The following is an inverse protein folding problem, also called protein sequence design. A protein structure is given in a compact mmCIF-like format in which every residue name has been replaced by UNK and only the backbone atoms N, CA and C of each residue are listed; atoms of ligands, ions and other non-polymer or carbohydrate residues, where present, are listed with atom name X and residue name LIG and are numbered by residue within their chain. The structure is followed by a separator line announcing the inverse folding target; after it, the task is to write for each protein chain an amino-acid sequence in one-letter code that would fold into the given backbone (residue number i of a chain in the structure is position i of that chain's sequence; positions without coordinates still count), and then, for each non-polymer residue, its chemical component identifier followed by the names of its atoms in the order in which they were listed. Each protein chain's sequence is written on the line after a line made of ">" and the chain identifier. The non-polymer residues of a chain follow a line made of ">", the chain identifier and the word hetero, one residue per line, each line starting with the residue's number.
data_IF_698658096619
#
_entry.id   IF_698658096619
#
_cell.length_a   1.000
_cell.length_b   1.000
_cell.length_c   1.000
_cell.angle_alpha   90.00
_cell.angle_beta   90.00
_cell.angle_gamma   90.00
#
_symmetry.space_group_name_H-M   'P 1'
#
loop_
_entity.id
_entity.type
_entity.pdbx_description
1 polymer ?
#
# COMPACT_ATOMS: atom_id res chain seq x y z
N UNK A 1 -24.80 -15.76 11.07
CA UNK A 1 -23.87 -14.79 11.11
C UNK A 1 -23.79 -14.20 12.27
N UNK A 2 -22.72 -14.72 12.93
CA UNK A 2 -21.47 -14.23 13.82
C UNK A 2 -20.80 -12.52 13.36
N UNK A 3 -20.55 -11.46 13.56
CA UNK A 3 -19.56 -10.21 13.51
C UNK A 3 -18.59 -10.90 14.29
N UNK A 4 -17.50 -11.14 12.92
CA UNK A 4 -16.15 -11.39 13.41
C UNK A 4 -15.70 -10.20 14.84
N UNK A 5 -16.35 -9.32 15.49
CA UNK A 5 -15.88 -8.69 16.70
C UNK A 5 -16.30 -8.92 17.82
N UNK A 6 -17.32 -9.88 18.06
CA UNK A 6 -17.42 -10.20 19.27
C UNK A 6 -17.12 -11.44 20.35
N UNK A 7 -16.13 -11.59 19.50
CA UNK A 7 -14.96 -12.74 19.97
C UNK A 7 -13.93 -12.10 20.54
N UNK A 8 -13.48 -10.79 20.12
CA UNK A 8 -12.34 -9.96 20.70
C UNK A 8 -12.63 -9.35 21.94
N UNK A 9 -11.51 -9.99 23.04
CA UNK A 9 -11.46 -9.65 24.35
C UNK A 9 -11.62 -7.96 24.29
N UNK A 10 -12.24 -7.48 25.37
CA UNK A 10 -12.48 -5.98 25.77
C UNK A 10 -11.17 -5.71 26.00
N UNK A 11 -10.33 -6.44 27.04
CA UNK A 11 -9.01 -5.62 27.38
C UNK A 11 -7.97 -6.20 26.60
N UNK A 12 -8.10 -6.35 25.57
CA UNK A 12 -6.95 -6.13 24.22
C UNK A 12 -6.48 -5.09 23.82
N UNK A 13 -5.32 -5.05 23.99
CA UNK A 13 -4.28 -3.44 23.57
C UNK A 13 -4.89 -1.92 24.49
N UNK A 14 -5.45 -2.38 26.38
CA UNK A 14 -5.28 -1.89 26.95
C UNK A 14 -4.02 -1.12 27.52
N UNK A 15 -2.96 -1.46 27.35
CA UNK A 15 -1.62 -0.90 27.76
C UNK A 15 -0.56 -0.54 26.77
N UNK A 16 -1.07 -0.42 25.33
CA UNK A 16 -1.14 -0.29 24.18
C UNK A 16 -0.63 1.24 23.96
N UNK A 17 0.31 2.01 23.43
CA UNK A 17 0.03 3.81 23.46
C UNK A 17 0.13 3.64 21.56
N UNK A 18 -0.78 3.81 21.42
CA UNK A 18 -0.76 4.70 19.82
C UNK A 18 -2.10 3.93 19.07
N UNK A 19 -2.76 3.93 17.94
CA UNK A 19 -3.79 3.32 17.42
C UNK A 19 -3.44 1.87 17.64
N UNK A 20 -4.53 1.02 17.70
CA UNK A 20 -4.66 -0.53 17.41
C UNK A 20 -5.20 -1.61 16.55
N UNK A 21 -4.99 -2.12 15.44
CA UNK A 21 -5.46 -2.89 15.10
C UNK A 21 -5.52 -4.91 15.17
N UNK A 22 -6.64 -5.31 15.40
CA UNK A 22 -6.76 -6.30 15.32
C UNK A 22 -6.49 -6.91 13.86
N UNK A 23 -5.18 -8.44 13.79
CA UNK A 23 -5.17 -8.94 12.95
C UNK A 23 -6.56 -10.06 12.08
N UNK A 24 -6.19 -10.26 10.84
CA UNK A 24 -7.10 -11.97 10.80
C UNK A 24 -6.55 -13.11 11.52
N UNK A 25 -5.25 -13.17 11.70
CA UNK A 25 -4.46 -14.11 12.57
C UNK A 25 -4.54 -13.95 13.94
N UNK A 26 -5.36 -13.06 14.28
CA UNK A 26 -5.50 -12.82 16.07
C UNK A 26 -4.51 -11.88 16.38
N UNK A 27 -3.30 -11.20 15.70
CA UNK A 27 -2.05 -10.67 16.32
C UNK A 27 -2.66 -9.16 16.57
N UNK A 28 -1.70 -8.56 17.46
CA UNK A 28 -2.20 -6.88 17.60
C UNK A 28 -0.63 -6.33 16.90
N UNK A 29 -1.17 -5.44 16.07
CA UNK A 29 -0.71 -4.52 15.37
C UNK A 29 -0.35 -3.05 15.79
N UNK A 30 0.88 -2.78 16.79
CA UNK A 30 1.22 -1.35 17.77
C UNK A 30 1.44 -0.48 16.60
N UNK A 31 0.96 0.32 16.12
CA UNK A 31 1.43 1.28 15.30
C UNK A 31 1.83 2.86 15.92
N UNK A 32 2.70 3.24 15.46
CA UNK A 32 3.46 4.74 16.11
C UNK A 32 2.19 5.60 14.92
N UNK A 33 2.06 6.86 15.68
CA UNK A 33 1.10 8.17 14.83
C UNK A 33 1.82 8.04 13.62
N UNK A 34 2.73 7.81 12.83
CA UNK A 34 2.57 7.76 11.51
C UNK A 34 2.02 6.31 10.95
N UNK A 35 2.24 5.64 11.69
CA UNK A 35 0.99 3.99 11.04
C UNK A 35 -0.08 4.33 9.96
N UNK A 36 0.06 3.77 8.87
CA UNK A 36 -0.89 3.92 8.25
C UNK A 36 -1.68 2.14 7.99
N UNK A 37 -3.06 2.51 8.06
CA UNK A 37 -3.85 1.24 7.97
C UNK A 37 -3.93 0.77 6.14
N UNK A 38 -2.97 -0.19 6.00
CA UNK A 38 -3.16 -0.64 4.35
C UNK A 38 -4.52 -1.51 4.11
N UNK A 39 -4.96 -0.97 3.42
CA UNK A 39 -5.97 -2.24 2.93
C UNK A 39 -5.25 -2.78 2.12
N UNK A 40 -5.82 -4.63 2.33
CA UNK A 40 -5.08 -5.21 1.19
C UNK A 40 -5.73 -5.67 -0.06
N UNK A 41 -7.08 -5.34 0.30
CA UNK A 41 -7.66 -5.23 -0.95
C UNK A 41 -8.13 -4.25 -1.82
N UNK A 42 -7.74 -3.56 -1.45
CA UNK A 42 -7.73 -1.98 -2.51
C UNK A 42 -7.34 -2.70 -3.58
N UNK A 43 -7.75 -1.91 -4.45
CA UNK A 43 -7.60 -2.10 -5.74
C UNK A 43 -6.65 -1.67 -6.63
N UNK A 44 -5.48 -2.39 -7.01
CA UNK A 44 -4.17 -1.80 -7.47
C UNK A 44 -4.47 -0.35 -8.03
N UNK A 45 -3.13 0.70 -7.68
CA UNK A 45 -3.49 1.86 -8.67
C UNK A 45 -1.59 2.45 -9.01
N UNK A 46 -1.72 3.03 -9.96
CA UNK A 46 -0.48 3.84 -9.78
C UNK A 46 -0.19 4.62 -8.40
N UNK A 47 0.86 5.20 -8.16
CA UNK A 47 1.46 5.90 -7.33
C UNK A 47 2.67 6.19 -7.74
N UNK A 48 2.87 7.99 -7.34
CA UNK A 48 3.61 8.68 -8.05
C UNK A 48 3.05 10.20 -7.98
N UNK A 49 3.99 10.92 -9.60
CA UNK A 49 5.30 10.69 -9.83
C UNK A 49 5.86 10.42 -8.75
N UNK A 50 6.88 9.75 -9.14
CA UNK A 50 8.44 10.00 -8.39
C UNK A 50 9.16 10.61 -9.31
N UNK A 51 10.32 11.09 -8.48
CA UNK A 51 11.73 11.74 -9.40
C UNK A 51 12.75 10.40 -9.27
N UNK A 52 13.41 9.96 -10.93
CA UNK A 52 13.78 9.39 -10.87
C UNK A 52 15.17 9.89 -10.61
N UNK A 53 16.05 8.82 -9.71
CA UNK A 53 17.89 9.13 -9.82
C UNK A 53 18.39 8.43 -10.42
N UNK A 54 19.62 8.68 -10.47
CA UNK A 54 20.20 8.05 -11.24
C UNK A 54 21.56 7.46 -10.24
N UNK A 55 22.66 6.25 -10.61
CA UNK A 55 23.24 5.32 -10.34
C UNK A 55 23.87 6.47 -8.26
N UNK A 56 24.23 7.63 -9.25
CA UNK A 56 24.65 9.03 -8.16
C UNK A 56 24.38 9.48 -7.23
N UNK A 57 22.86 9.57 -7.39
CA UNK A 57 21.91 10.42 -6.48
C UNK A 57 21.57 11.69 -7.10
N UNK A 58 22.07 11.91 -7.88
CA UNK A 58 21.20 12.74 -8.79
C UNK A 58 20.06 12.75 -9.54
N UNK A 59 18.84 13.89 -9.37
CA UNK A 59 18.03 13.52 -10.57
C UNK A 59 18.10 13.46 -11.61
N UNK A 60 17.80 12.48 -12.82
CA UNK A 60 17.65 12.36 -13.77
C UNK A 60 17.09 13.42 -14.88
N UNK A 61 15.74 13.57 -14.65
CA UNK A 61 15.34 14.95 -15.33
C UNK A 61 13.65 13.53 -15.58
N UNK A 62 13.54 12.74 -15.18
CA UNK A 62 12.45 12.32 -15.37
C UNK A 62 11.77 11.62 -14.49
N UNK A 63 10.45 11.11 -14.39
CA UNK A 63 9.80 10.96 -13.31
C UNK A 63 9.53 9.14 -13.72
N UNK A 64 8.71 8.41 -12.63
CA UNK A 64 8.07 7.07 -13.31
C UNK A 64 6.74 7.05 -11.73
N UNK A 65 6.29 6.34 -12.21
CA UNK A 65 4.77 5.71 -11.47
C UNK A 65 5.49 4.17 -10.81
N UNK A 66 5.12 3.97 -10.02
CA UNK A 66 4.74 2.72 -9.34
C UNK A 66 3.57 1.64 -9.14
N UNK A 67 2.75 0.32 -9.44
CA UNK A 67 1.80 -0.05 -9.39
C UNK A 67 2.00 -0.41 -7.50
N UNK A 68 0.77 -0.34 -7.08
CA UNK A 68 0.37 -0.61 -5.59
C UNK A 68 0.68 -2.48 -5.50
N UNK A 69 0.06 -2.35 -6.45
CA UNK A 69 -0.39 -4.48 -6.16
C UNK A 69 0.58 -4.93 -6.71
N UNK A 70 1.79 -5.04 -8.09
CA UNK A 70 2.81 -5.65 -8.10
C UNK A 70 4.27 -5.53 -8.19
N UNK A 71 4.13 -3.92 -7.76
CA UNK A 71 5.40 -3.26 -7.62
C UNK A 71 6.25 -2.64 -9.11
N UNK A 72 5.37 -3.01 -9.97
CA UNK A 72 6.19 -2.62 -11.52
C UNK A 72 6.40 -1.43 -11.36
N UNK A 73 7.25 -0.64 -12.06
CA UNK A 73 7.72 0.82 -12.37
C UNK A 73 7.90 0.91 -13.56
N UNK A 74 7.67 2.15 -14.08
CA UNK A 74 7.84 2.45 -15.91
C UNK A 74 8.07 3.94 -15.24
N UNK A 75 8.18 4.67 -16.58
CA UNK A 75 8.12 6.10 -16.84
C UNK A 75 6.82 6.82 -16.82
N UNK A 76 6.62 8.15 -15.98
CA UNK A 76 5.44 8.44 -16.57
C UNK A 76 5.08 8.90 -18.02
N UNK A 77 3.74 8.48 -18.14
CA UNK A 77 3.30 8.32 -19.74
C UNK A 77 3.08 6.89 -20.03
N UNK A 78 4.10 5.69 -19.37
CA UNK A 78 3.56 4.58 -20.13
C UNK A 78 3.27 3.71 -19.94
N UNK A 79 2.42 3.93 -19.24
CA UNK A 79 1.35 2.92 -18.12
C UNK A 79 0.72 2.35 -18.83
N UNK A 80 0.06 2.27 -20.20
CA UNK A 80 -0.46 1.58 -20.91
C UNK A 80 0.37 0.47 -21.50
N UNK A 81 1.87 0.53 -21.35
CA UNK A 81 2.37 -0.34 -21.65
C UNK A 81 3.69 -1.33 -20.80
N UNK A 82 2.96 -1.38 -19.18
CA UNK A 82 3.20 -1.64 -18.52
C UNK A 82 3.12 -3.39 -18.39
N UNK A 83 4.03 -4.36 -18.16
CA UNK A 83 3.91 -5.78 -18.23
C UNK A 83 3.69 -6.41 -16.44
N UNK A 84 2.59 -6.87 -16.37
CA UNK A 84 2.39 -6.91 -14.86
C UNK A 84 2.40 -8.17 -14.40
N UNK A 85 2.71 -8.22 -13.34
CA UNK A 85 2.25 -10.00 -12.40
C UNK A 85 1.48 -10.75 -12.70
N UNK A 86 1.18 -11.68 -13.24
CA UNK A 86 0.01 -12.67 -12.68
C UNK A 86 -1.33 -12.36 -11.66
N UNK A 87 -2.13 -12.14 -12.16
CA UNK A 87 -3.21 -11.72 -10.96
C UNK A 87 -3.33 -10.06 -10.90
N UNK A 88 -2.78 -9.22 -11.31
CA UNK A 88 -2.50 -7.83 -11.30
C UNK A 88 -3.11 -7.14 -12.47
N UNK A 89 -3.99 -7.37 -13.20
CA UNK A 89 -4.72 -6.87 -14.45
C UNK A 89 -5.81 -5.32 -14.23
N UNK A 90 -5.94 -5.35 -12.86
CA UNK A 90 -6.67 -4.46 -12.51
C UNK A 90 -6.38 -2.81 -11.92
N UNK A 91 -5.07 -2.34 -12.38
CA UNK A 91 -4.58 -1.16 -12.18
C UNK A 91 -5.67 0.03 -12.23
N UNK A 92 -6.30 0.33 -11.25
CA UNK A 92 -6.99 2.15 -11.42
C UNK A 92 -6.22 3.23 -11.82
N UNK A 93 -6.26 3.89 -12.83
CA UNK A 93 -5.38 5.25 -13.38
C UNK A 93 -5.59 6.34 -12.09
N UNK A 94 -5.02 6.76 -11.34
CA UNK A 94 -5.24 8.21 -10.45
C UNK A 94 -4.98 9.20 -10.78
N UNK A 95 -6.46 10.15 -11.52
CA UNK A 95 -6.26 11.14 -12.46
C UNK A 95 -5.66 11.91 -11.39
N UNK A 96 -5.08 13.14 -12.54
CA UNK A 96 -4.43 14.20 -11.84
C UNK A 96 -5.24 15.34 -11.36
#
# INVERSE_FOLDING_TARGET
>A
MRALGDDVDPSLGANAPGPQVATADGGVVVGDANAELVDADAPATWKGPFTEYGRYGEPTGAQYVRCSGCGVEVLEGETEHATHRDGCDGVVEVGR
#
